data_IF_269051790586
#
_entry.id   IF_269051790586
#
_cell.length_a   1.000
_cell.length_b   1.000
_cell.length_c   1.000
_cell.angle_alpha   90.00
_cell.angle_beta   90.00
_cell.angle_gamma   90.00
#
_symmetry.space_group_name_H-M   'P 1'
#
loop_
_entity.id
_entity.type
_entity.pdbx_description
1 polymer ?
#
# COMPACT_ATOMS: atom_id res chain seq x y z
N UNK A 1 41.59 -62.61 70.54
CA UNK A 1 42.14 -61.47 70.19
C UNK A 1 41.54 -60.62 68.77
N UNK A 2 40.45 -61.17 68.65
CA UNK A 2 39.80 -60.34 67.52
C UNK A 2 38.25 -59.61 67.13
N UNK A 3 38.37 -59.02 68.56
CA UNK A 3 37.29 -58.19 68.58
C UNK A 3 37.75 -57.20 69.65
N UNK A 4 39.07 -56.17 70.00
CA UNK A 4 39.29 -55.67 70.62
C UNK A 4 39.86 -54.43 69.31
N UNK A 5 39.99 -54.97 68.37
CA UNK A 5 40.21 -54.57 67.06
C UNK A 5 38.90 -53.68 66.43
N UNK A 6 37.96 -54.55 66.27
CA UNK A 6 36.44 -54.20 66.02
C UNK A 6 35.95 -52.83 66.67
N UNK A 7 35.85 -53.25 67.84
CA UNK A 7 35.81 -51.81 68.50
C UNK A 7 36.02 -50.45 68.24
N UNK A 8 37.49 -50.64 68.36
CA UNK A 8 38.14 -49.71 68.01
C UNK A 8 38.27 -48.88 66.53
N UNK A 9 37.62 -50.02 65.45
CA UNK A 9 37.61 -49.42 64.30
C UNK A 9 35.92 -48.85 64.23
N UNK A 10 35.24 -49.31 64.48
CA UNK A 10 34.05 -49.38 64.62
C UNK A 10 33.32 -47.61 65.08
N UNK A 11 34.64 -47.04 66.23
CA UNK A 11 33.88 -46.32 66.87
C UNK A 11 35.28 -44.62 66.06
N UNK A 12 36.33 -45.43 65.79
CA UNK A 12 37.07 -44.36 64.53
C UNK A 12 35.86 -44.36 63.26
N UNK A 13 35.12 -45.28 62.68
CA UNK A 13 34.60 -44.81 61.47
C UNK A 13 33.17 -44.21 62.15
N UNK A 14 32.41 -44.16 63.14
CA UNK A 14 31.62 -43.38 63.25
C UNK A 14 31.84 -42.12 64.46
N UNK A 15 32.80 -41.61 64.39
CA UNK A 15 33.40 -40.44 64.98
C UNK A 15 33.68 -39.89 63.06
N UNK A 16 34.14 -40.71 62.54
CA UNK A 16 34.64 -40.18 60.99
C UNK A 16 33.24 -39.76 60.17
N UNK A 17 31.87 -40.77 60.42
CA UNK A 17 31.00 -40.39 60.08
C UNK A 17 30.14 -39.25 60.23
N UNK A 18 29.90 -39.37 61.81
CA UNK A 18 29.73 -37.73 62.53
C UNK A 18 30.52 -36.62 61.83
N UNK A 19 31.08 -36.68 61.65
CA UNK A 19 32.44 -35.52 60.86
C UNK A 19 31.94 -35.30 59.66
N UNK A 20 31.46 -36.41 59.40
CA UNK A 20 30.94 -36.45 57.53
C UNK A 20 29.43 -35.86 57.14
N UNK A 21 28.77 -36.13 58.31
CA UNK A 21 27.18 -36.06 57.95
C UNK A 21 27.33 -34.10 58.26
N UNK A 22 27.62 -34.05 59.43
CA UNK A 22 28.04 -32.36 60.21
C UNK A 22 28.47 -31.45 58.93
N UNK A 23 29.29 -32.06 58.26
CA UNK A 23 30.33 -31.64 56.65
C UNK A 23 28.87 -31.53 55.82
N UNK A 24 28.61 -32.72 55.39
CA UNK A 24 27.22 -32.97 54.64
C UNK A 24 26.13 -31.82 54.61
N UNK A 25 25.68 -31.90 56.16
CA UNK A 25 24.85 -31.03 56.50
C UNK A 25 24.67 -28.97 55.88
N UNK A 26 26.69 -29.14 56.37
CA UNK A 26 26.84 -27.42 55.58
C UNK A 26 26.90 -27.67 54.13
N UNK A 27 27.66 -28.74 53.36
CA UNK A 27 27.35 -28.67 51.82
C UNK A 27 25.42 -28.73 51.62
N UNK A 28 24.52 -29.42 51.55
CA UNK A 28 23.04 -29.43 51.78
C UNK A 28 22.78 -28.25 52.20
N UNK A 29 23.06 -26.93 52.75
CA UNK A 29 22.72 -25.85 53.57
C UNK A 29 22.91 -24.94 52.00
N UNK A 30 24.25 -25.06 51.86
CA UNK A 30 25.00 -24.25 50.73
C UNK A 30 24.06 -24.56 49.58
N UNK A 31 24.03 -25.51 49.53
CA UNK A 31 23.37 -26.04 48.27
C UNK A 31 21.48 -25.67 48.10
N UNK A 32 21.06 -25.56 49.30
CA UNK A 32 19.64 -24.96 49.40
C UNK A 32 20.21 -23.64 49.20
N UNK A 33 21.45 -22.86 50.04
CA UNK A 33 21.31 -21.11 49.69
C UNK A 33 21.48 -20.81 48.40
N UNK A 34 22.05 -21.85 47.50
CA UNK A 34 22.83 -21.73 46.00
C UNK A 34 21.05 -21.65 45.55
N UNK A 35 20.38 -22.85 45.69
CA UNK A 35 19.43 -22.89 44.74
C UNK A 35 18.09 -21.81 44.99
N UNK A 36 18.15 -21.70 46.11
CA UNK A 36 17.01 -20.70 46.58
C UNK A 36 17.72 -19.33 45.70
N UNK A 37 19.08 -18.93 45.85
CA UNK A 37 19.64 -17.94 45.13
C UNK A 37 19.34 -17.72 43.70
N UNK A 38 19.10 -18.75 43.37
CA UNK A 38 18.87 -19.19 41.65
C UNK A 38 17.88 -19.06 41.48
N UNK A 39 16.32 -19.44 42.69
CA UNK A 39 15.43 -19.29 42.38
C UNK A 39 14.94 -17.86 42.03
N UNK A 40 15.49 -16.84 43.17
CA UNK A 40 15.16 -15.46 43.03
C UNK A 40 15.65 -14.71 41.95
N UNK A 41 16.81 -15.40 41.12
CA UNK A 41 17.53 -14.79 39.83
C UNK A 41 16.44 -15.03 39.28
N UNK A 42 16.69 -16.22 39.02
CA UNK A 42 15.52 -16.47 37.84
C UNK A 42 13.79 -15.65 38.15
N UNK A 43 13.62 -15.72 39.51
CA UNK A 43 11.78 -14.87 39.52
C UNK A 43 12.71 -13.30 38.86
N UNK A 44 13.67 -12.54 38.93
CA UNK A 44 13.90 -11.62 38.86
C UNK A 44 13.97 -11.45 37.16
N UNK A 45 14.81 -12.29 36.70
CA UNK A 45 14.91 -12.30 35.08
C UNK A 45 12.99 -12.23 34.14
N UNK A 46 12.45 -13.29 35.18
CA UNK A 46 11.49 -13.54 34.49
C UNK A 46 10.60 -11.89 34.61
N UNK A 47 10.50 -11.46 35.84
CA UNK A 47 9.76 -10.35 35.97
C UNK A 47 10.26 -9.83 35.15
N UNK A 48 12.10 -8.95 34.84
CA UNK A 48 12.20 -8.57 33.93
C UNK A 48 11.88 -8.23 32.55
N UNK A 49 11.56 -9.99 31.96
CA UNK A 49 11.14 -10.53 31.11
C UNK A 49 9.77 -10.01 30.72
N UNK A 50 8.89 -9.91 31.39
CA UNK A 50 7.71 -9.69 31.37
C UNK A 50 7.19 -8.12 31.80
N UNK A 51 8.02 -6.95 32.06
CA UNK A 51 8.75 -5.70 32.20
C UNK A 51 8.86 -5.92 30.95
N UNK A 52 9.67 -6.22 30.01
CA UNK A 52 10.21 -5.68 28.83
C UNK A 52 8.84 -6.04 27.77
N UNK A 53 8.63 -7.10 27.99
CA UNK A 53 7.38 -7.84 27.11
C UNK A 53 5.89 -6.90 27.21
N UNK A 54 5.94 -5.97 28.42
CA UNK A 54 4.65 -5.28 28.55
C UNK A 54 5.18 -3.90 28.09
N UNK A 55 6.53 -3.37 28.76
CA UNK A 55 7.08 -2.23 27.13
C UNK A 55 7.07 -2.31 25.83
N UNK A 56 7.22 -3.74 25.49
CA UNK A 56 6.94 -3.53 23.69
C UNK A 56 5.74 -3.71 23.37
N UNK A 57 5.07 -4.50 24.35
CA UNK A 57 3.30 -4.24 23.70
C UNK A 57 2.92 -2.58 23.64
N UNK A 58 3.16 -1.57 24.86
CA UNK A 58 2.80 -0.42 25.14
C UNK A 58 3.94 0.62 24.65
N UNK A 59 4.81 0.08 24.03
CA UNK A 59 5.57 0.60 22.65
C UNK A 59 4.44 1.16 21.61
N UNK A 60 3.69 1.79 21.74
CA UNK A 60 2.51 2.77 20.88
C UNK A 60 3.62 3.72 20.58
N UNK A 61 4.53 3.74 18.91
CA UNK A 61 5.67 4.74 18.18
C UNK A 61 5.18 5.67 18.83
N UNK A 62 5.64 6.47 20.05
CA UNK A 62 5.56 7.78 20.06
C UNK A 62 5.61 8.12 19.02
N UNK A 63 4.16 8.80 18.68
CA UNK A 63 3.87 10.15 17.88
C UNK A 63 4.72 11.22 18.87
N UNK A 64 6.07 11.60 18.94
CA UNK A 64 6.49 12.15 18.85
C UNK A 64 6.10 13.44 18.08
N UNK A 65 5.26 14.38 18.41
CA UNK A 65 4.78 15.22 17.13
C UNK A 65 5.47 15.20 16.02
N UNK A 66 5.02 14.78 15.44
CA UNK A 66 5.61 14.63 13.42
C UNK A 66 5.23 16.37 13.83
N UNK A 67 6.90 16.72 13.36
CA UNK A 67 7.09 18.19 12.99
C UNK A 67 6.24 18.42 12.23
N UNK A 68 5.28 19.44 11.17
CA UNK A 68 4.65 20.26 10.60
C UNK A 68 5.32 20.01 9.34
N UNK A 69 6.76 19.62 9.41
CA UNK A 69 7.16 19.45 7.99
C UNK A 69 8.21 18.22 7.98
N UNK A 70 7.71 16.93 8.15
CA UNK A 70 8.48 15.49 8.55
C UNK A 70 7.82 15.08 7.42
N UNK A 71 8.40 14.94 6.08
CA UNK A 71 8.08 14.86 4.47
C UNK A 71 8.64 13.26 4.72
N UNK A 72 6.93 11.92 4.88
CA UNK A 72 7.33 10.92 4.76
C UNK A 72 7.96 10.19 3.42
N UNK A 73 9.24 9.70 3.30
CA UNK A 73 10.04 9.38 2.07
C UNK A 73 9.10 8.43 1.14
N UNK A 74 9.82 8.55 0.11
CA UNK A 74 8.60 7.90 -1.23
C UNK A 74 8.65 6.35 -1.00
N UNK A 75 9.61 5.83 -0.72
CA UNK A 75 9.73 3.75 -0.32
C UNK A 75 8.74 3.75 0.90
N UNK A 76 8.97 4.57 1.84
CA UNK A 76 7.92 4.00 2.84
C UNK A 76 6.64 4.74 2.10
N UNK A 77 5.77 5.62 1.69
CA UNK A 77 4.70 5.61 0.95
C UNK A 77 4.47 4.39 -0.18
N UNK A 78 5.26 4.32 -0.63
CA UNK A 78 5.42 3.34 -2.01
C UNK A 78 4.77 1.84 -1.26
N UNK A 79 5.70 1.55 -0.25
CA UNK A 79 5.45 0.47 0.61
C UNK A 79 4.16 0.15 1.46
N UNK A 80 3.65 1.21 2.40
CA UNK A 80 2.51 1.12 2.52
C UNK A 80 1.06 1.53 1.66
N UNK A 81 1.80 1.71 0.92
CA UNK A 81 0.59 2.13 -0.34
C UNK A 81 0.21 1.04 -1.25
N UNK A 82 1.21 -0.16 -1.26
CA UNK A 82 1.15 -1.55 -2.39
C UNK A 82 -0.14 -2.25 -1.68
N UNK A 83 -0.68 -2.92 -3.03
CA UNK A 83 -1.70 -4.06 -2.64
C UNK A 83 -1.56 -5.05 -1.78
N UNK A 84 -2.69 -4.80 -1.01
CA UNK A 84 -2.34 -5.85 0.34
C UNK A 84 -3.77 -6.25 1.22
N UNK A 85 -3.83 -7.78 1.49
CA UNK A 85 -5.17 -7.51 2.53
C UNK A 85 -4.97 -6.09 3.96
N UNK A 86 -5.99 -5.55 3.88
CA UNK A 86 -6.46 -4.27 4.84
C UNK A 86 -7.58 -4.62 5.26
N UNK A 87 -7.58 -4.37 6.86
CA UNK A 87 -8.48 -3.44 7.49
C UNK A 87 -9.10 -2.67 6.64
N UNK A 88 -10.55 -2.46 6.30
CA UNK A 88 -11.92 -1.61 5.78
C UNK A 88 -13.04 -1.88 6.22
N UNK A 89 -13.50 -0.93 6.64
CA UNK A 89 -15.05 -0.41 7.08
C UNK A 89 -15.85 -1.39 5.82
N UNK A 90 -16.67 -1.83 6.00
CA UNK A 90 -17.88 -2.17 5.00
C UNK A 90 -19.10 -1.64 5.34
N UNK A 91 -19.88 -1.32 4.91
CA UNK A 91 -21.58 -1.08 5.25
C UNK A 91 -22.23 -2.40 4.80
N UNK A 92 -22.85 -2.80 6.12
CA UNK A 92 -23.38 -4.35 5.73
C UNK A 92 -25.18 -4.32 4.56
N UNK A 93 -25.23 -2.98 4.44
CA UNK A 93 -26.22 -2.43 3.58
C UNK A 93 -26.16 -2.74 1.95
N UNK A 94 -24.96 -1.99 1.67
CA UNK A 94 -23.72 -2.72 0.24
C UNK A 94 -24.32 -4.39 0.30
N UNK A 95 -23.44 -5.02 0.98
CA UNK A 95 -23.13 -5.90 0.87
C UNK A 95 -24.52 -7.20 0.73
N UNK A 96 -25.45 -6.44 1.58
CA UNK A 96 -27.02 -7.08 1.66
C UNK A 96 -28.00 -6.82 1.24
N UNK A 97 -27.90 -6.04 -0.11
CA UNK A 97 -29.49 -5.24 -0.63
C UNK A 97 -30.78 -5.66 -0.45
N UNK A 98 -30.78 -7.20 -0.09
CA UNK A 98 -31.75 -7.64 -0.19
C UNK A 98 -32.62 -7.50 0.75
N UNK A 99 -31.83 -7.16 2.14
CA UNK A 99 -32.46 -6.67 3.78
C UNK A 99 -32.61 -5.34 3.77
N UNK A 100 -33.60 -4.73 3.00
CA UNK A 100 -33.75 -3.42 2.81
C UNK A 100 -34.60 -2.78 4.43
N UNK A 101 -35.29 -3.98 4.77
CA UNK A 101 -36.14 -3.62 5.73
C UNK A 101 -35.62 -3.38 7.03
N UNK A 102 -34.21 -3.26 7.52
CA UNK A 102 -33.80 -3.29 8.97
C UNK A 102 -32.59 -2.62 8.72
N UNK A 103 -32.93 -2.38 9.88
CA UNK A 103 -31.38 -1.05 10.25
C UNK A 103 -30.74 -2.51 11.40
N UNK A 104 -28.97 -2.49 11.20
CA UNK A 104 -28.35 -3.06 11.54
C UNK A 104 -27.05 -2.41 12.48
N UNK A 105 -27.32 -2.94 13.60
CA UNK A 105 -26.23 -2.68 14.82
C UNK A 105 -25.25 -3.05 14.76
N UNK A 106 -23.98 -3.14 14.24
CA UNK A 106 -23.12 -1.61 13.99
C UNK A 106 -23.88 -1.52 12.41
N UNK A 107 -23.77 -0.41 11.87
CA UNK A 107 -24.15 -0.19 10.17
C UNK A 107 -22.79 -0.26 9.34
N UNK A 108 -21.70 -0.91 10.28
CA UNK A 108 -20.67 -1.35 9.22
C UNK A 108 -19.57 -2.26 10.09
N UNK A 109 -18.96 -2.75 9.31
CA UNK A 109 -17.87 -3.68 9.86
C UNK A 109 -16.68 -3.62 9.23
N UNK A 110 -15.65 -4.19 10.60
CA UNK A 110 -14.64 -4.25 9.77
C UNK A 110 -14.08 -5.29 9.48
N UNK A 111 -13.79 -5.68 8.23
CA UNK A 111 -12.88 -6.48 6.96
C UNK A 111 -11.75 -6.20 6.68
N UNK A 112 -11.37 -7.55 6.15
CA UNK A 112 -10.60 -7.79 5.32
C UNK A 112 -10.42 -8.03 3.91
N UNK A 113 -9.89 -6.45 3.79
CA UNK A 113 -10.22 -6.44 2.32
C UNK A 113 -9.09 -5.92 1.27
N UNK A 114 -9.16 -6.08 -0.26
CA UNK A 114 -7.89 -6.12 -1.20
C UNK A 114 -7.62 -4.40 -0.79
N UNK A 115 -6.90 -3.78 -0.16
CA UNK A 115 -6.55 -2.06 -0.90
C UNK A 115 -5.33 -2.01 -0.74
N UNK A 116 -5.01 -0.64 -1.45
CA UNK A 116 -3.52 -0.18 -1.98
C UNK A 116 -4.18 0.06 -3.35
N UNK A 117 -3.34 0.63 -4.19
CA UNK A 117 -2.30 0.94 -5.37
C UNK A 117 -1.59 -0.16 -6.30
N UNK A 118 -1.79 -0.08 -7.68
CA UNK A 118 -1.23 -1.08 -8.70
C UNK A 118 -0.05 0.00 -9.39
N UNK A 119 1.26 -0.33 -9.64
CA UNK A 119 1.89 1.02 -10.30
C UNK A 119 1.06 1.04 -12.20
N UNK A 120 0.19 0.69 -12.59
CA UNK A 120 -0.30 1.17 -13.31
C UNK A 120 -2.21 1.25 -13.28
N UNK A 121 -3.02 2.36 -13.83
CA UNK A 121 -4.36 2.17 -13.74
C UNK A 121 -5.00 1.28 -14.16
N UNK A 122 -4.80 0.48 -15.51
CA UNK A 122 -4.68 -0.45 -16.16
C UNK A 122 -5.58 -1.40 -15.45
N UNK A 123 -4.41 -1.45 -14.18
CA UNK A 123 -4.58 -2.72 -12.92
C UNK A 123 -5.93 -2.67 -11.83
N UNK A 124 -6.38 -3.38 -11.31
CA UNK A 124 -7.21 -3.37 -10.58
C UNK A 124 -6.37 -4.07 -9.15
N UNK A 125 -6.14 -3.94 -7.92
CA UNK A 125 -6.31 -4.41 -6.39
C UNK A 125 -6.98 -5.57 -6.28
N UNK A 126 -7.04 -7.13 -6.86
CA UNK A 126 -8.19 -7.92 -7.10
C UNK A 126 -7.50 -8.86 -5.89
N UNK A 127 -8.37 -9.75 -5.36
CA UNK A 127 -8.90 -10.87 -4.37
C UNK A 127 -8.15 -11.95 -5.21
N UNK A 128 -6.77 -13.07 -4.54
CA UNK A 128 -6.84 -14.40 -5.18
C UNK A 128 -7.62 -15.35 -4.81
N UNK A 129 -7.59 -14.85 -3.02
CA UNK A 129 -8.26 -16.22 -2.28
C UNK A 129 -8.84 -15.45 -1.68
N UNK A 130 -10.51 -16.13 -0.92
CA UNK A 130 -11.14 -15.38 -0.48
C UNK A 130 -11.82 -16.66 1.03
N UNK A 131 -12.11 -16.29 2.03
CA UNK A 131 -13.20 -17.38 2.89
C UNK A 131 -13.56 -16.22 3.69
N UNK A 132 -14.73 -16.79 4.29
CA UNK A 132 -16.28 -16.57 4.52
C UNK A 132 -15.86 -15.87 5.72
N UNK A 133 -16.24 -15.02 7.05
CA UNK A 133 -15.98 -14.87 8.26
C UNK A 133 -17.75 -14.55 8.99
N UNK A 134 -18.06 -15.34 10.25
CA UNK A 134 -19.53 -15.43 10.57
C UNK A 134 -19.50 -14.04 11.12
N UNK A 135 -20.14 -13.12 11.53
CA UNK A 135 -19.94 -12.00 12.57
C UNK A 135 -21.74 -11.46 13.38
N UNK A 136 -21.58 -11.68 14.47
CA UNK A 136 -23.21 -11.51 14.99
C UNK A 136 -23.51 -9.89 14.95
N UNK A 137 -24.68 -9.42 14.45
CA UNK A 137 -25.33 -8.37 14.22
C UNK A 137 -26.32 -8.22 14.90
N UNK A 138 -26.83 -7.15 15.41
CA UNK A 138 -28.09 -6.90 15.93
C UNK A 138 -29.14 -6.31 14.81
N UNK A 139 -30.05 -7.27 14.77
CA UNK A 139 -31.36 -6.58 13.63
C UNK A 139 -32.02 -6.04 14.29
N UNK A 140 -32.39 -4.85 13.55
CA UNK A 140 -33.81 -4.20 14.26
C UNK A 140 -34.71 -4.34 13.15
N UNK A 141 -36.29 -4.26 13.52
CA UNK A 141 -37.02 -4.30 12.70
C UNK A 141 -37.73 -3.37 13.51
N UNK A 142 -38.25 -2.15 13.00
CA UNK A 142 -39.64 -1.20 13.81
C UNK A 142 -40.34 -1.30 14.81
N UNK A 143 -40.92 -2.51 14.24
CA UNK A 143 -42.18 -3.02 15.15
C UNK A 143 -41.97 -4.21 15.67
N UNK A 144 -40.55 -5.02 15.64
CA UNK A 144 -40.51 -6.23 16.08
C UNK A 144 -39.37 -6.36 17.08
N UNK A 145 -39.24 -7.64 18.12
CA UNK A 145 -38.30 -7.72 18.84
C UNK A 145 -36.83 -8.47 18.41
N UNK A 146 -35.63 -7.27 18.84
CA UNK A 146 -34.47 -7.26 18.53
C UNK A 146 -33.81 -8.74 18.79
N UNK A 147 -33.25 -9.07 18.23
CA UNK A 147 -32.51 -10.78 17.89
C UNK A 147 -31.07 -10.61 17.78
N UNK A 148 -30.15 -11.13 18.03
CA UNK A 148 -28.76 -11.39 17.90
C UNK A 148 -28.84 -12.43 16.33
N UNK A 149 -28.51 -11.58 15.38
CA UNK A 149 -28.12 -12.50 14.12
C UNK A 149 -27.00 -12.74 13.61
N UNK A 150 -26.27 -13.72 13.05
CA UNK A 150 -25.19 -14.09 12.34
C UNK A 150 -25.50 -14.16 11.20
N UNK A 151 -24.34 -12.99 10.03
CA UNK A 151 -24.15 -13.10 8.88
C UNK A 151 -22.71 -12.95 8.60
N UNK A 152 -22.51 -13.82 7.55
CA UNK A 152 -21.31 -14.24 6.93
C UNK A 152 -21.28 -13.07 6.01
N UNK A 153 -19.04 -12.89 5.79
CA UNK A 153 -19.04 -11.94 4.97
C UNK A 153 -17.79 -12.57 4.57
N UNK A 154 -17.51 -11.78 3.07
CA UNK A 154 -16.31 -12.86 2.27
C UNK A 154 -14.90 -11.42 2.81
N UNK A 155 -13.68 -12.35 3.57
CA UNK A 155 -13.02 -11.74 3.55
C UNK A 155 -11.60 -12.07 2.61
N UNK A 156 -10.64 -11.55 2.44
CA UNK A 156 -9.82 -11.85 1.19
C UNK A 156 -8.05 -11.78 2.10
N UNK A 157 -8.01 -13.03 2.20
CA UNK A 157 -6.24 -13.61 2.68
C UNK A 157 -5.42 -13.03 1.78
N UNK A 158 -5.55 -12.97 0.38
CA UNK A 158 -4.76 -12.40 -0.51
C UNK A 158 -5.13 -11.49 -1.89
N UNK A 159 -3.93 -10.79 -2.18
CA UNK A 159 -4.14 -9.98 -2.66
C UNK A 159 -3.15 -9.65 -4.37
N UNK A 160 -3.97 -9.50 -5.03
CA UNK A 160 -2.56 -9.14 -6.41
C UNK A 160 -3.25 -8.27 -7.34
N UNK A 161 -2.19 -7.76 -8.06
CA UNK A 161 -2.36 -6.61 -9.26
C UNK A 161 -3.16 -7.38 -10.70
N UNK A 162 -4.01 -7.35 -10.55
CA UNK A 162 -4.98 -7.68 -11.72
C UNK A 162 -5.16 -6.75 -13.26
N UNK A 163 -5.30 -7.29 -14.52
CA UNK A 163 -5.83 -6.32 -15.77
C UNK A 163 -7.37 -5.84 -15.20
N UNK A 164 -7.68 -5.02 -15.57
CA UNK A 164 -9.08 -4.57 -15.47
C UNK A 164 -9.73 -5.50 -16.36
N UNK A 165 -11.29 -5.93 -15.91
CA UNK A 165 -11.88 -6.62 -16.84
C UNK A 165 -12.89 -5.67 -18.31
N UNK A 166 -12.65 -4.43 -18.26
CA UNK A 166 -13.18 -3.58 -18.88
C UNK A 166 -11.99 -3.18 -19.94
N UNK A 167 -11.12 -3.13 -19.97
CA UNK A 167 -9.69 -2.97 -21.02
C UNK A 167 -9.89 -4.37 -21.87
N UNK A 168 -10.08 -5.74 -21.37
CA UNK A 168 -10.42 -6.39 -22.17
C UNK A 168 -11.44 -6.39 -23.40
N UNK A 169 -12.44 -6.24 -22.65
CA UNK A 169 -13.85 -5.74 -23.91
C UNK A 169 -13.88 -4.93 -24.80
N UNK A 170 -12.99 -4.08 -24.81
CA UNK A 170 -12.68 -2.85 -25.65
C UNK A 170 -11.26 -2.97 -26.67
N UNK A 171 -10.80 -4.44 -26.49
CA UNK A 171 -10.09 -4.93 -27.34
C UNK A 171 -10.69 -5.84 -28.40
N UNK A 172 -11.68 -6.38 -27.92
CA UNK A 172 -12.31 -7.46 -29.04
C UNK A 172 -13.59 -7.17 -30.02
N UNK A 173 -13.62 -5.43 -29.31
CA UNK A 173 -14.29 -4.93 -30.46
C UNK A 173 -13.26 -4.52 -31.95
N UNK A 174 -12.78 -5.29 -32.73
CA UNK A 174 -11.91 -4.85 -33.63
C UNK A 174 -12.93 -4.38 -35.02
N UNK A 175 -13.08 -3.18 -35.52
CA UNK A 175 -14.04 -2.49 -36.27
C UNK A 175 -14.25 -3.16 -37.55
N UNK A 176 -15.30 -3.89 -37.65
CA UNK A 176 -15.31 -4.71 -39.26
C UNK A 176 -15.40 -3.80 -39.98
N UNK A 177 -14.44 -3.63 -40.92
CA UNK A 177 -14.18 -2.97 -42.37
C UNK A 177 -15.47 -2.84 -43.27
N UNK A 178 -16.58 -2.12 -42.72
CA UNK A 178 -17.52 -1.64 -43.86
C UNK A 178 -17.14 -0.61 -44.35
N UNK A 179 -16.81 -0.78 -45.78
CA UNK A 179 -16.94 0.35 -47.24
C UNK A 179 -17.74 1.55 -46.72
N UNK A 180 -17.69 2.95 -46.77
CA UNK A 180 -18.24 3.81 -46.73
C UNK A 180 -17.98 5.21 -46.23
N UNK A 181 -17.84 6.09 -46.75
CA UNK A 181 -17.07 7.65 -46.89
C UNK A 181 -18.17 8.82 -46.15
N UNK A 182 -16.93 8.81 -44.77
CA UNK A 182 -16.90 10.72 -44.86
C UNK A 182 -16.24 11.17 -43.15
N UNK A 183 -15.44 11.61 -43.87
CA UNK A 183 -14.34 12.07 -42.55
C UNK A 183 -15.09 13.29 -41.82
N UNK A 184 -15.06 13.51 -40.48
CA UNK A 184 -14.25 14.31 -40.11
C UNK A 184 -14.22 14.29 -38.12
N UNK A 185 -14.43 13.72 -37.27
CA UNK A 185 -14.55 14.12 -35.98
C UNK A 185 -14.04 12.80 -34.88
N UNK A 186 -12.83 13.11 -35.19
CA UNK A 186 -12.78 12.29 -33.39
C UNK A 186 -11.17 11.83 -33.77
N UNK A 187 -10.08 13.07 -33.22
CA UNK A 187 -8.68 12.78 -32.50
C UNK A 187 -8.20 13.99 -31.79
N UNK A 188 -9.59 13.83 -30.52
CA UNK A 188 -9.24 14.42 -28.94
C UNK A 188 -9.32 13.66 -28.00
N UNK A 189 -9.46 12.40 -28.03
CA UNK A 189 -9.68 11.22 -27.06
C UNK A 189 -8.43 10.82 -26.76
N UNK A 190 -7.47 10.32 -27.88
CA UNK A 190 -6.35 9.83 -28.03
C UNK A 190 -5.26 10.29 -27.32
N UNK A 191 -4.96 11.61 -27.73
CA UNK A 191 -3.71 12.58 -27.15
C UNK A 191 -3.90 12.84 -26.07
N UNK A 192 -5.19 12.25 -25.17
CA UNK A 192 -5.44 12.55 -23.54
C UNK A 192 -4.61 11.09 -23.18
N UNK A 193 -4.74 9.83 -23.58
CA UNK A 193 -4.22 8.62 -23.58
C UNK A 193 -2.62 8.39 -23.29
N UNK A 194 -2.12 9.21 -24.51
CA UNK A 194 -0.65 9.53 -24.89
C UNK A 194 -0.07 10.45 -24.02
N UNK A 195 -0.85 11.42 -22.89
CA UNK A 195 -0.33 12.33 -21.97
C UNK A 195 -0.46 11.77 -20.51
N UNK A 196 -0.46 10.74 -20.45
CA UNK A 196 -0.88 9.92 -18.98
C UNK A 196 0.24 8.89 -19.33
N UNK A 197 0.37 8.31 -20.25
CA UNK A 197 1.58 6.98 -20.79
C UNK A 197 3.03 8.06 -20.71
N UNK A 198 3.14 9.19 -20.82
CA UNK A 198 4.69 9.80 -20.86
C UNK A 198 5.32 9.96 -19.68
N UNK A 199 4.48 9.95 -18.37
CA UNK A 199 4.47 9.84 -16.93
C UNK A 199 5.26 8.73 -16.57
N UNK A 200 4.63 7.74 -16.98
CA UNK A 200 4.90 6.52 -16.53
C UNK A 200 6.10 5.91 -17.29
N UNK A 201 7.13 6.42 -17.93
CA UNK A 201 8.05 5.95 -18.71
C UNK A 201 9.17 6.72 -18.35
N UNK A 202 8.87 7.57 -17.49
CA UNK A 202 10.29 8.35 -16.75
C UNK A 202 10.79 7.80 -15.52
N UNK A 203 9.39 6.89 -14.47
CA UNK A 203 9.41 6.59 -13.85
C UNK A 203 10.46 5.28 -13.59
N UNK A 204 10.10 4.06 -14.57
CA UNK A 204 10.50 2.64 -14.98
C UNK A 204 12.47 2.99 -15.66
N UNK A 205 12.47 4.02 -16.02
CA UNK A 205 13.85 4.18 -16.34
C UNK A 205 14.81 4.45 -15.34
N UNK A 206 14.47 4.98 -14.24
CA UNK A 206 14.95 5.21 -12.78
C UNK A 206 15.59 4.03 -11.97
N UNK A 207 14.71 3.09 -12.30
CA UNK A 207 14.69 1.73 -11.67
C UNK A 207 15.85 0.95 -11.92
N UNK A 208 16.10 0.84 -13.58
CA UNK A 208 17.25 -0.09 -13.64
C UNK A 208 18.14 -0.01 -13.73
N UNK A 209 18.64 1.14 -12.39
CA UNK A 209 20.00 1.56 -12.96
C UNK A 209 20.70 1.18 -11.27
N UNK A 210 20.16 0.38 -10.66
CA UNK A 210 20.34 0.21 -9.09
C UNK A 210 20.28 -1.39 -8.50
N UNK A 211 20.28 -2.49 -9.79
CA UNK A 211 20.51 -3.84 -9.13
C UNK A 211 21.37 -4.17 -10.54
N UNK A 212 22.97 -4.31 -9.88
CA UNK A 212 23.66 -5.32 -10.15
C UNK A 212 25.12 -4.42 -9.79
N UNK A 213 25.85 -4.83 -8.42
CA UNK A 213 27.45 -4.55 -8.36
C UNK A 213 28.37 -5.99 -8.56
N UNK A 214 29.38 -5.43 -9.13
CA UNK A 214 30.52 -6.59 -9.65
C UNK A 214 30.20 -7.95 -10.48
N UNK A 215 31.16 -7.49 -11.42
CA UNK A 215 32.35 -7.25 -11.84
C UNK A 215 33.30 -8.27 -12.60
N UNK A 216 33.68 -8.11 -13.54
CA UNK A 216 34.75 -9.46 -14.58
C UNK A 216 35.02 -8.32 -16.02
N UNK A 217 36.34 -8.49 -16.56
CA UNK A 217 36.89 -7.49 -18.14
C UNK A 217 37.47 -9.37 -19.10
N UNK A 218 36.89 -9.76 -19.90
CA UNK A 218 37.70 -8.97 -21.12
C UNK A 218 36.82 -9.36 -22.43
N UNK A 219 37.51 -8.34 -24.26
CA UNK A 219 36.77 -8.14 -24.83
C UNK A 219 36.13 -9.26 -26.24
N UNK A 220 35.53 -9.17 -27.10
CA UNK A 220 35.74 -9.38 -28.24
C UNK A 220 34.34 -8.87 -28.77
N UNK A 221 34.84 -8.40 -30.13
CA UNK A 221 34.49 -7.43 -31.18
C UNK A 221 35.06 -7.90 -32.67
N UNK A 222 34.61 -7.97 -33.78
CA UNK A 222 32.88 -7.38 -33.80
C UNK A 222 32.02 -8.19 -34.63
N UNK A 223 31.23 -7.71 -35.04
CA UNK A 223 31.06 -7.12 -35.88
C UNK A 223 29.21 -6.80 -36.50
N UNK A 224 28.84 -5.73 -37.12
CA UNK A 224 27.33 -5.18 -38.00
C UNK A 224 26.58 -5.02 -37.26
N UNK A 225 26.11 -3.91 -37.20
CA UNK A 225 24.82 -2.87 -38.24
C UNK A 225 23.67 -3.04 -37.17
N UNK A 226 23.01 -1.38 -37.46
CA UNK A 226 22.44 -0.93 -36.70
C UNK A 226 22.24 0.50 -35.61
N UNK A 227 22.45 1.23 -35.84
CA UNK A 227 22.57 2.66 -35.39
C UNK A 227 20.52 3.57 -34.74
N UNK A 228 21.14 3.09 -33.40
CA UNK A 228 19.92 3.71 -32.64
C UNK A 228 20.20 4.50 -31.44
N UNK A 229 20.30 6.10 -32.10
CA UNK A 229 20.56 6.94 -31.29
C UNK A 229 19.87 7.48 -29.76
N UNK A 230 20.76 7.04 -29.11
CA UNK A 230 20.36 6.75 -27.75
C UNK A 230 20.23 8.61 -27.29
N UNK A 231 18.84 8.57 -27.17
CA UNK A 231 18.08 9.98 -26.38
C UNK A 231 19.01 10.42 -25.02
N UNK A 232 19.89 11.29 -25.25
CA UNK A 232 19.97 12.01 -23.73
C UNK A 232 19.12 12.82 -23.31
N UNK A 233 18.84 11.83 -22.46
CA UNK A 233 17.20 12.41 -21.78
C UNK A 233 17.79 14.53 -20.97
N UNK A 234 17.77 15.15 -21.46
CA UNK A 234 17.43 16.73 -21.66
C UNK A 234 16.39 16.67 -20.50
N UNK A 235 16.90 17.14 -19.21
CA UNK A 235 15.83 17.57 -18.21
C UNK A 235 14.99 19.09 -18.65
N UNK A 236 13.89 18.40 -18.87
CA UNK A 236 12.85 20.04 -19.24
C UNK A 236 11.60 19.07 -18.80
N UNK A 237 10.78 18.99 -17.21
CA UNK A 237 9.54 18.52 -17.28
C UNK A 237 8.74 20.31 -17.77
N UNK A 238 8.12 19.96 -18.59
CA UNK A 238 7.00 21.35 -19.25
C UNK A 238 6.32 22.00 -17.76
N UNK A 239 5.66 22.60 -17.93
CA UNK A 239 4.53 23.14 -17.03
C UNK A 239 3.37 22.60 -17.37
N UNK A 240 2.41 21.56 -15.85
CA UNK A 240 1.45 21.44 -16.36
C UNK A 240 0.33 22.70 -16.62
N UNK A 241 0.12 23.50 -17.52
CA UNK A 241 -0.90 24.34 -17.81
C UNK A 241 -2.31 23.95 -17.72
N UNK A 242 -3.01 23.97 -17.17
CA UNK A 242 -4.68 24.11 -16.83
C UNK A 242 -5.17 24.27 -18.08
N UNK A 243 -6.20 23.81 -18.80
CA UNK A 243 -6.96 23.89 -20.15
C UNK A 243 -7.46 25.49 -20.58
N UNK A 244 -7.74 26.55 -20.94
CA UNK A 244 -8.51 27.26 -21.34
C UNK A 244 -9.98 27.20 -20.97
N UNK A 245 -10.41 28.36 -20.26
CA UNK A 245 -12.17 27.89 -19.92
C UNK A 245 -12.84 26.79 -20.76
N UNK A 246 -13.26 25.32 -19.99
CA UNK A 246 -13.68 24.81 -20.81
C UNK A 246 -15.11 24.69 -21.95
N UNK A 247 -15.75 25.91 -21.52
CA UNK A 247 -17.20 26.05 -22.27
C UNK A 247 -16.34 26.14 -23.32
N UNK A 248 -15.96 26.78 -24.61
CA UNK A 248 -15.09 27.09 -25.96
C UNK A 248 -13.80 26.69 -26.30
N UNK A 249 -13.27 25.37 -26.12
CA UNK A 249 -11.97 24.69 -26.13
C UNK A 249 -11.49 24.70 -27.71
N UNK A 250 -12.54 25.21 -28.63
CA UNK A 250 -12.30 25.39 -30.10
C UNK A 250 -12.15 26.42 -30.21
N UNK A 251 -12.28 27.67 -29.95
CA UNK A 251 -12.14 28.89 -30.08
C UNK A 251 -11.04 29.76 -29.78
N UNK A 252 -10.25 29.03 -28.72
CA UNK A 252 -8.81 30.03 -28.19
C UNK A 252 -7.78 28.39 -28.04
N UNK A 253 -6.36 29.15 -28.36
CA UNK A 253 -5.40 28.65 -28.61
C UNK A 253 -4.40 29.40 -27.34
N UNK A 254 -3.84 27.86 -27.27
CA UNK A 254 -3.13 28.37 -25.57
C UNK A 254 -1.11 27.64 -26.00
N UNK A 255 -0.66 28.82 -25.62
CA UNK A 255 0.77 28.72 -25.88
C UNK A 255 1.56 27.67 -24.99
N UNK A 256 2.17 26.34 -25.18
CA UNK A 256 2.66 25.39 -24.55
C UNK A 256 3.95 26.47 -23.54
N UNK A 257 4.25 27.30 -23.92
CA UNK A 257 5.19 27.65 -22.75
C UNK A 257 5.44 28.89 -21.67
N UNK A 258 4.15 29.64 -22.77
CA UNK A 258 3.58 30.70 -21.28
C UNK A 258 1.97 30.22 -20.47
N UNK A 259 1.56 29.24 -20.90
CA UNK A 259 0.10 28.79 -21.09
C UNK A 259 -1.07 29.99 -20.86
N UNK A 260 -0.05 31.20 -21.90
CA UNK A 260 -1.19 31.83 -22.39
C UNK A 260 -2.39 31.59 -23.18
N UNK A 261 -3.86 32.17 -23.57
CA UNK A 261 -4.78 31.84 -23.60
C UNK A 261 -4.97 33.20 -25.01
N UNK A 262 -4.65 33.09 -26.03
CA UNK A 262 -5.12 33.46 -26.96
C UNK A 262 -6.42 33.15 -28.00
N UNK A 263 -7.19 34.41 -28.92
CA UNK A 263 -8.59 33.70 -29.98
C UNK A 263 -7.79 32.48 -30.76
N UNK A 264 -8.73 31.98 -31.56
CA UNK A 264 -8.11 31.55 -32.47
C UNK A 264 -8.01 32.27 -33.94
N UNK A 265 -9.06 33.19 -34.06
CA UNK A 265 -9.36 34.12 -34.98
C UNK A 265 -9.07 35.41 -34.59
N UNK A 266 -8.45 35.95 -35.83
CA UNK A 266 -7.75 37.72 -35.74
C UNK A 266 -9.29 38.64 -35.75
N UNK A 267 -8.76 39.37 -35.29
CA UNK A 267 -10.12 40.55 -35.51
C UNK A 267 -9.97 40.90 -37.17
N UNK A 268 -9.15 41.30 -37.83
CA UNK A 268 -9.26 41.09 -39.55
C UNK A 268 -9.98 39.95 -40.22
N UNK A 269 -9.89 38.71 -39.68
CA UNK A 269 -10.93 37.81 -40.02
C UNK A 269 -11.92 38.21 -39.82
N UNK A 270 -12.56 38.54 -38.71
CA UNK A 270 -13.80 38.75 -38.32
C UNK A 270 -13.99 39.71 -39.29
N UNK A 271 -13.62 41.10 -39.28
CA UNK A 271 -13.66 42.08 -40.13
C UNK A 271 -14.14 41.52 -41.56
N UNK A 272 -13.14 40.58 -42.31
CA UNK A 272 -13.18 40.58 -43.57
C UNK A 272 -14.54 39.59 -43.67
N UNK A 273 -15.59 39.24 -43.21
CA UNK A 273 -16.94 39.34 -43.00
C UNK A 273 -17.83 39.97 -42.35
N UNK A 274 -18.08 41.43 -42.41
CA UNK A 274 -18.32 42.24 -41.74
C UNK A 274 -18.89 41.95 -40.17
N UNK A 275 -18.23 41.24 -39.75
CA UNK A 275 -18.04 40.50 -38.10
C UNK A 275 -16.91 41.39 -37.15
N UNK A 276 -17.53 41.63 -36.09
CA UNK A 276 -16.91 41.67 -34.48
C UNK A 276 -16.04 40.96 -34.10
N UNK A 277 -14.68 40.61 -33.70
CA UNK A 277 -14.33 39.82 -32.65
C UNK A 277 -14.75 40.52 -31.33
N UNK A 278 -15.66 39.52 -30.67
CA UNK A 278 -15.50 39.53 -29.58
C UNK A 278 -14.63 38.76 -28.23
N UNK A 279 -13.56 39.75 -27.81
CA UNK A 279 -12.34 39.00 -27.35
C UNK A 279 -12.41 38.18 -25.81
N UNK A 280 -13.56 38.31 -25.54
CA UNK A 280 -13.74 37.39 -24.07
C UNK A 280 -14.89 36.08 -24.60
N UNK A 281 -14.89 35.74 -25.77
CA UNK A 281 -15.51 35.01 -26.18
C UNK A 281 -14.66 33.72 -27.68
N UNK A 282 -13.97 35.04 -27.90
CA UNK A 282 -13.55 34.42 -29.25
C UNK A 282 -14.61 34.22 -30.52
N UNK A 283 -15.55 34.98 -30.22
CA UNK A 283 -16.41 34.80 -31.25
C UNK A 283 -16.71 35.82 -32.06
N UNK A 284 -16.74 36.08 -33.80
CA UNK A 284 -17.68 36.76 -34.63
C UNK A 284 -18.50 37.03 -34.66
N UNK A 285 -18.85 37.89 -33.63
CA UNK A 285 -20.67 38.43 -33.89
C UNK A 285 -20.54 39.64 -34.60
N UNK A 286 -21.94 40.14 -34.72
CA UNK A 286 -22.46 40.91 -35.76
C UNK A 286 -22.64 41.84 -34.63
N UNK A 287 -21.70 43.13 -35.56
CA UNK A 287 -21.68 44.71 -35.01
C UNK A 287 -22.90 45.23 -34.31
N UNK A 288 -23.13 45.19 -33.38
CA UNK A 288 -24.10 45.96 -32.37
C UNK A 288 -24.44 47.05 -32.70
N UNK A 289 -25.35 47.61 -33.30
CA UNK A 289 -25.95 48.82 -33.60
C UNK A 289 -26.39 50.28 -32.11
#
# INVERSE_FOLDING_TARGET
MSNLLSETFTNAFAKVRLSSDRVLKRFIRLINSIMNFAVRVLQLFLVTLLYFSAVKSAYIPREGGRSTYDVVPFMEVYNKSLCRPREVLVEIQQEYPDDTEHIFIPSCVVLTRCAGCCNDEMMECAPTVTYNITLEIKRLKPLRHQGDFFMSFAEHSECKCRPRKDVLEKKEKKPRKGKGQKRKRKKNSEKKRDLCMAFTSCLTSAIHTLQNPLGEQNPIVPDEGGSKKRAECLSQCEPCCSTCSERKRRLFIQDPETCQCSCKHSEAYCRSRQLELNERTCRCDKPRR
#
